data_IF_905865065234
#
_entry.id   IF_905865065234
#
_cell.length_a   1.000
_cell.length_b   1.000
_cell.length_c   1.000
_cell.angle_alpha   90.00
_cell.angle_beta   90.00
_cell.angle_gamma   90.00
#
_symmetry.space_group_name_H-M   'P 1'
#
loop_
_entity.id
_entity.type
_entity.pdbx_description
1 polymer ?
#
# COMPACT_ATOMS: atom_id res chain seq x y z
N UNK A 1 10.20 3.17 6.97
CA UNK A 1 10.83 1.61 6.35
C UNK A 1 11.09 1.18 5.18
N UNK A 2 10.69 1.37 4.33
CA UNK A 2 10.99 1.19 2.69
C UNK A 2 12.47 2.18 2.74
N UNK A 3 12.58 2.91 2.89
CA UNK A 3 13.97 3.86 3.16
C UNK A 3 15.10 3.26 3.30
N UNK A 4 14.99 2.43 4.43
CA UNK A 4 15.96 2.10 5.66
C UNK A 4 16.03 0.66 4.93
N UNK A 5 15.08 -0.33 4.12
CA UNK A 5 15.01 -1.51 3.75
C UNK A 5 15.83 -1.68 2.16
N UNK A 6 15.15 -1.15 1.39
CA UNK A 6 15.38 -0.67 -0.21
C UNK A 6 17.39 -0.49 -0.45
N UNK A 7 18.49 -0.23 0.06
CA UNK A 7 19.60 -0.01 -0.17
C UNK A 7 20.26 -1.29 0.41
N UNK A 8 19.45 -2.22 1.12
CA UNK A 8 19.77 -3.73 1.62
C UNK A 8 19.92 -4.26 0.85
N UNK A 9 18.50 -4.79 -0.28
CA UNK A 9 17.76 -5.83 -0.62
C UNK A 9 18.18 -5.43 -2.56
N UNK A 10 18.17 -3.84 -2.64
CA UNK A 10 18.51 -4.11 -3.77
C UNK A 10 17.14 -3.82 -4.90
N UNK A 11 15.81 -4.47 -4.11
CA UNK A 11 14.90 -4.83 -4.89
C UNK A 11 13.93 -3.54 -5.28
N UNK A 12 13.30 -3.61 -6.59
CA UNK A 12 12.63 -2.10 -6.83
C UNK A 12 11.47 -2.60 -6.40
N UNK A 13 10.88 -1.19 -6.18
CA UNK A 13 9.99 -1.23 -4.88
C UNK A 13 9.03 -0.04 -5.30
N UNK A 14 7.55 -0.27 -4.96
CA UNK A 14 6.49 0.82 -4.75
C UNK A 14 5.85 0.79 -3.48
N UNK A 15 5.74 2.21 -2.61
CA UNK A 15 4.86 2.40 -1.77
C UNK A 15 3.78 2.54 -1.81
N UNK A 16 2.59 1.90 -2.15
CA UNK A 16 1.02 2.35 -2.27
C UNK A 16 0.01 1.81 -0.69
N UNK A 17 -1.02 2.82 -1.00
CA UNK A 17 -2.07 2.30 0.00
C UNK A 17 -3.28 3.75 0.01
N UNK A 18 -4.18 2.93 0.28
CA UNK A 18 -5.73 4.06 0.45
C UNK A 18 -5.72 5.05 1.45
N UNK A 19 -6.69 6.24 0.74
CA UNK A 19 -6.77 7.20 1.57
C UNK A 19 -5.89 8.30 1.49
N UNK A 20 -5.32 9.54 2.07
CA UNK A 20 -5.02 10.81 2.30
C UNK A 20 -3.89 10.69 3.02
N UNK A 21 -2.40 11.53 2.51
CA UNK A 21 -1.52 11.30 3.52
C UNK A 21 -1.53 12.81 4.15
N UNK A 22 -2.18 13.50 4.04
CA UNK A 22 -2.60 14.89 4.52
C UNK A 22 -3.72 15.04 5.71
N UNK A 23 -4.62 13.76 5.46
CA UNK A 23 -4.89 13.47 7.02
C UNK A 23 -4.31 12.84 8.11
N UNK A 24 -3.21 11.73 7.86
CA UNK A 24 -2.53 11.33 8.67
C UNK A 24 -2.17 12.53 9.87
N UNK A 25 -2.53 11.72 11.09
CA UNK A 25 -2.16 12.50 12.50
C UNK A 25 -3.13 13.74 12.83
N UNK A 26 -4.10 13.94 12.30
CA UNK A 26 -5.32 14.73 12.51
C UNK A 26 -6.11 14.18 13.74
N UNK A 27 -6.82 15.31 13.96
CA UNK A 27 -7.96 14.76 14.77
C UNK A 27 -9.15 14.18 14.26
N UNK A 28 -9.34 14.26 12.80
CA UNK A 28 -10.57 13.65 12.39
C UNK A 28 -9.86 12.53 11.02
N UNK A 29 -9.02 11.85 11.08
CA UNK A 29 -8.33 10.81 10.10
C UNK A 29 -9.42 10.25 9.94
N UNK A 30 -9.44 9.40 8.76
CA UNK A 30 -10.45 8.65 8.64
C UNK A 30 -10.25 8.14 7.05
N UNK A 31 -11.06 7.27 6.46
CA UNK A 31 -10.06 6.27 5.24
C UNK A 31 -12.10 6.09 4.71
N UNK A 32 -12.43 6.72 3.62
CA UNK A 32 -13.32 5.53 2.90
C UNK A 32 -13.19 4.23 2.88
N UNK A 33 -14.66 3.71 2.94
CA UNK A 33 -14.48 2.30 3.36
C UNK A 33 -14.40 1.32 1.93
N UNK A 34 -14.67 2.77 0.72
CA UNK A 34 -14.46 2.40 -0.97
C UNK A 34 -13.14 2.15 -1.17
N UNK A 35 -12.35 3.08 -0.74
CA UNK A 35 -10.97 3.27 -0.68
C UNK A 35 -10.12 1.91 0.05
N UNK A 36 -10.77 1.21 0.83
CA UNK A 36 -10.21 0.30 1.97
C UNK A 36 -10.81 -0.70 0.83
N UNK A 37 -11.85 -1.00 0.26
CA UNK A 37 -12.20 -2.18 -0.27
C UNK A 37 -11.11 -2.23 -1.64
N UNK A 38 -11.23 -1.35 -2.24
CA UNK A 38 -10.38 -1.28 -3.34
C UNK A 38 -9.02 -1.40 -3.32
N UNK A 39 -8.16 -1.23 -2.06
CA UNK A 39 -6.90 -1.42 -1.49
C UNK A 39 -6.53 -3.01 -1.38
N UNK A 40 -7.52 -4.14 -1.14
CA UNK A 40 -7.74 -5.20 -0.76
C UNK A 40 -7.92 -5.64 -2.24
N UNK A 41 -8.54 -5.02 -3.21
CA UNK A 41 -8.89 -5.88 -4.30
C UNK A 41 -6.91 -5.68 -5.21
N UNK A 42 -6.57 -4.47 -5.26
CA UNK A 42 -4.77 -4.13 -5.33
C UNK A 42 -4.21 -4.84 -4.80
N UNK A 43 -3.92 -5.14 -3.87
CA UNK A 43 -3.37 -6.09 -3.14
C UNK A 43 -3.40 -7.78 -3.06
N UNK A 44 -4.73 -7.77 -3.88
CA UNK A 44 -4.86 -9.47 -4.22
C UNK A 44 -4.34 -9.80 -4.97
N UNK A 45 -5.19 -8.78 -6.40
CA UNK A 45 -4.45 -8.92 -7.82
C UNK A 45 -2.52 -9.07 -7.20
N UNK A 46 -2.19 -7.93 -6.93
CA UNK A 46 -0.55 -8.19 -6.81
C UNK A 46 0.17 -9.31 -6.36
N UNK A 47 -0.54 -10.17 -5.44
CA UNK A 47 -0.31 -11.05 -4.73
C UNK A 47 -0.09 -12.51 -5.38
N UNK A 48 -1.72 -12.43 -6.74
CA UNK A 48 -1.71 -13.58 -7.08
C UNK A 48 -1.23 -13.26 -8.42
N UNK A 49 -0.91 -11.98 -9.32
CA UNK A 49 -0.45 -11.96 -10.57
C UNK A 49 0.87 -12.69 -11.16
N UNK A 50 1.58 -13.38 -9.74
CA UNK A 50 2.73 -13.85 -10.15
C UNK A 50 2.77 -15.19 -9.45
N UNK A 51 1.58 -15.96 -8.91
CA UNK A 51 1.05 -16.90 -8.97
C UNK A 51 1.22 -17.31 -9.60
N UNK A 52 2.36 -18.00 -10.58
CA UNK A 52 2.58 -19.03 -11.55
C UNK A 52 2.79 -20.31 -11.25
N UNK A 53 1.42 -21.18 -11.05
CA UNK A 53 1.41 -22.53 -11.49
C UNK A 53 0.97 -22.57 -12.99
#
# INVERSE_FOLDING_TARGET
DCSVLQPKIGIVNVICGPGSIEQAHQPNEFIDIEEMITSVDVYLEIATHFDSR
#
